data_IF_207166763851
#
_entry.id   IF_207166763851
#
_cell.length_a   1.000
_cell.length_b   1.000
_cell.length_c   1.000
_cell.angle_alpha   90.00
_cell.angle_beta   90.00
_cell.angle_gamma   90.00
#
_symmetry.space_group_name_H-M   'P 1'
#
loop_
_entity.id
_entity.type
_entity.pdbx_description
1 polymer ?
#
# COMPACT_ATOMS: atom_id res chain seq x y z
N UNK A 1 12.06 1.13 -0.56
CA UNK A 1 11.09 1.40 -0.56
C UNK A 1 10.04 1.01 -1.13
N UNK A 2 8.74 0.60 -0.41
CA UNK A 2 7.64 0.90 -1.24
C UNK A 2 6.95 2.05 -1.65
N UNK A 3 6.49 1.94 -3.31
CA UNK A 3 5.64 3.15 -3.45
C UNK A 3 3.84 3.30 -3.64
N UNK A 4 3.37 3.80 -3.03
CA UNK A 4 1.89 3.51 -3.06
C UNK A 4 1.29 5.05 -3.65
N UNK A 5 -0.06 4.88 -4.12
CA UNK A 5 -0.99 5.52 -3.96
C UNK A 5 -1.65 5.74 -2.60
N UNK A 6 -2.34 6.53 -1.69
CA UNK A 6 -3.22 6.61 -0.86
C UNK A 6 -4.32 7.70 -0.82
N UNK A 7 -5.58 6.92 -0.71
CA UNK A 7 -6.35 8.19 -0.19
C UNK A 7 -6.87 8.08 1.13
N UNK A 8 -7.19 9.38 1.84
CA UNK A 8 -7.30 9.23 3.56
C UNK A 8 -8.77 9.61 3.37
N UNK A 9 -9.66 8.51 4.04
CA UNK A 9 -11.23 9.78 4.45
C UNK A 9 -11.87 9.30 6.15
N UNK A 10 -12.17 10.13 6.64
CA UNK A 10 -12.78 9.49 7.60
C UNK A 10 -13.31 8.04 8.11
N UNK A 11 -13.45 8.05 8.94
CA UNK A 11 -14.47 6.19 9.44
C UNK A 11 -15.75 6.81 9.30
N UNK A 12 -16.67 6.13 8.60
CA UNK A 12 -18.13 5.62 8.61
C UNK A 12 -18.53 7.86 8.20
N UNK A 13 -18.02 8.19 7.39
CA UNK A 13 -18.50 9.28 6.96
C UNK A 13 -18.57 9.12 5.17
N UNK A 14 -19.18 9.83 4.58
CA UNK A 14 -19.52 9.70 3.57
C UNK A 14 -18.21 10.73 2.35
N UNK A 15 -18.05 10.05 1.93
CA UNK A 15 -17.07 9.45 0.68
C UNK A 15 -16.92 11.39 -0.17
N UNK A 16 -18.29 11.86 -0.06
CA UNK A 16 -18.39 13.47 -0.60
C UNK A 16 -17.66 14.68 0.05
N UNK A 17 -17.30 14.47 1.67
CA UNK A 17 -17.34 15.49 2.43
C UNK A 17 -15.52 15.76 2.33
N UNK A 18 -15.00 15.01 2.34
CA UNK A 18 -13.56 15.08 2.37
C UNK A 18 -12.35 14.25 2.50
N UNK A 19 -11.50 13.86 1.49
CA UNK A 19 -10.29 13.29 1.54
C UNK A 19 -9.20 14.20 1.05
N UNK A 20 -8.44 13.19 1.55
CA UNK A 20 -6.54 13.60 1.32
C UNK A 20 -6.22 12.51 -0.02
N UNK A 21 -5.46 12.96 -0.94
CA UNK A 21 -4.96 11.88 -1.30
C UNK A 21 -3.21 12.20 -1.61
N UNK A 22 -2.51 11.16 -1.57
CA UNK A 22 -1.23 11.28 -1.42
C UNK A 22 -0.60 9.88 -2.49
N UNK A 23 -0.32 10.57 -3.34
CA UNK A 23 0.06 10.22 -4.52
C UNK A 23 1.81 9.64 -4.23
N UNK A 24 2.05 8.49 -4.71
CA UNK A 24 3.71 8.09 -4.84
C UNK A 24 4.15 8.41 -3.32
N UNK A 25 4.04 8.26 -2.36
CA UNK A 25 4.18 7.67 -0.96
C UNK A 25 5.13 7.25 -0.75
N UNK A 26 6.16 7.28 0.39
CA UNK A 26 6.92 6.28 1.00
C UNK A 26 6.08 4.91 1.70
N UNK A 27 6.00 4.05 1.47
CA UNK A 27 5.33 3.37 2.09
C UNK A 27 6.56 2.00 2.86
N UNK A 28 6.29 1.68 4.00
CA UNK A 28 7.18 0.21 5.01
C UNK A 28 6.15 -0.96 4.54
N UNK A 29 7.03 -2.20 4.63
CA UNK A 29 6.05 -3.19 4.04
C UNK A 29 6.52 -3.61 5.34
N UNK A 30 5.54 -3.98 6.77
CA UNK A 30 6.54 -4.20 8.00
C UNK A 30 5.27 -5.47 8.34
N UNK A 31 5.48 -7.14 8.29
CA UNK A 31 5.13 -7.38 9.09
C UNK A 31 4.95 -7.87 10.45
N UNK A 32 5.81 -7.12 11.36
CA UNK A 32 5.48 -6.56 12.64
C UNK A 32 4.59 -5.68 13.55
N UNK A 33 4.27 -5.09 12.33
CA UNK A 33 3.38 -3.82 12.34
C UNK A 33 1.77 -4.87 12.23
N UNK A 34 1.32 -4.84 13.12
CA UNK A 34 -0.97 -5.41 13.62
C UNK A 34 -1.41 -4.40 12.78
N UNK A 35 -1.14 -3.10 12.62
CA UNK A 35 -2.10 -1.98 11.88
C UNK A 35 -1.16 -0.99 11.16
N UNK A 36 -1.58 -0.21 10.15
CA UNK A 36 -1.18 0.43 9.44
C UNK A 36 -1.22 1.87 9.62
N UNK A 37 -0.07 2.48 10.24
CA UNK A 37 -0.03 3.65 10.67
C UNK A 37 0.81 4.53 9.56
N UNK A 38 -0.18 6.04 9.59
CA UNK A 38 0.40 7.17 9.24
C UNK A 38 0.98 7.92 9.89
N UNK A 39 2.07 8.73 9.16
CA UNK A 39 2.71 9.81 10.24
C UNK A 39 1.69 10.82 10.06
N UNK A 40 1.79 11.98 11.57
CA UNK A 40 1.05 12.93 11.25
C UNK A 40 1.27 13.78 10.28
N UNK A 41 2.42 14.32 10.27
CA UNK A 41 3.29 15.43 9.29
C UNK A 41 2.89 14.53 8.10
N UNK A 42 2.74 13.85 7.45
CA UNK A 42 2.07 13.60 6.07
C UNK A 42 0.80 13.90 5.28
N UNK A 43 -0.11 14.44 7.10
CA UNK A 43 -1.25 14.69 6.45
C UNK A 43 -1.61 15.97 6.83
N UNK A 44 -2.22 16.43 5.61
CA UNK A 44 -2.38 18.11 5.01
C UNK A 44 -2.94 19.12 6.53
N UNK A 45 -2.91 20.50 6.96
CA UNK A 45 -3.21 20.75 7.72
C UNK A 45 -4.55 20.72 7.56
N UNK A 46 -5.51 20.73 6.55
CA UNK A 46 -7.06 20.81 6.39
C UNK A 46 -7.43 19.58 6.85
N UNK A 47 -6.92 18.78 6.79
CA UNK A 47 -7.50 16.95 6.72
C UNK A 47 -7.18 16.67 8.48
N UNK A 48 -6.38 17.48 8.73
CA UNK A 48 -6.32 17.60 10.39
C UNK A 48 -7.17 17.85 11.12
N UNK A 49 -7.72 19.62 10.84
CA UNK A 49 -8.71 19.99 11.10
C UNK A 49 -10.12 19.85 11.17
N UNK A 50 -9.99 19.03 10.05
CA UNK A 50 -11.67 17.92 9.66
C UNK A 50 -11.53 16.83 10.15
N UNK A 51 -10.54 15.93 10.86
CA UNK A 51 -10.53 15.25 11.51
C UNK A 51 -10.44 15.41 13.18
N UNK A 52 -10.05 16.69 13.38
CA UNK A 52 -10.39 17.19 14.74
C UNK A 52 -11.84 17.54 14.89
N UNK A 53 -12.71 17.49 14.24
CA UNK A 53 -14.15 18.04 14.41
C UNK A 53 -14.76 16.96 15.30
N UNK A 54 -16.02 17.54 16.02
CA UNK A 54 -16.49 16.11 17.20
C UNK A 54 -17.15 14.99 16.57
N UNK A 55 -17.51 14.97 15.45
CA UNK A 55 -18.59 14.04 14.36
C UNK A 55 -16.57 12.48 14.65
N UNK A 56 -15.49 12.87 14.70
CA UNK A 56 -15.04 11.93 14.89
C UNK A 56 -14.02 11.49 15.94
N UNK A 57 -14.76 12.03 17.18
CA UNK A 57 -14.44 11.38 18.60
C UNK A 57 -14.64 10.32 18.71
N UNK A 58 -15.62 9.33 18.53
CA UNK A 58 -15.43 8.08 17.98
C UNK A 58 -14.08 6.94 17.53
N UNK A 59 -13.60 7.63 16.78
CA UNK A 59 -12.34 7.17 16.09
C UNK A 59 -10.97 7.73 16.62
N UNK A 60 -11.42 8.77 17.51
CA UNK A 60 -9.91 8.85 17.85
C UNK A 60 -9.71 8.78 19.72
N UNK A 61 -8.26 8.61 20.39
CA UNK A 61 -7.66 8.27 21.58
C UNK A 61 -6.34 9.21 21.79
N UNK A 62 -6.15 9.61 22.95
CA UNK A 62 -4.95 9.95 23.45
C UNK A 62 -3.60 9.86 22.77
N UNK A 63 -3.73 8.51 21.59
CA UNK A 63 -2.79 8.24 20.64
C UNK A 63 -2.68 8.33 19.13
N UNK A 64 -3.76 7.80 19.02
CA UNK A 64 -3.91 8.16 17.44
C UNK A 64 -5.51 8.31 16.86
N UNK A 65 -5.34 9.12 16.11
CA UNK A 65 -6.95 8.86 15.06
C UNK A 65 -6.86 8.22 13.82
N UNK A 66 -8.24 7.34 14.27
CA UNK A 66 -8.05 6.55 13.10
C UNK A 66 -8.91 7.18 11.59
N UNK A 67 -8.68 6.47 10.69
CA UNK A 67 -8.78 7.25 9.10
C UNK A 67 -9.02 5.71 8.94
N UNK A 68 -10.24 6.11 7.28
CA UNK A 68 -10.43 4.75 6.42
C UNK A 68 -9.38 5.35 5.37
N UNK A 69 -8.90 4.18 4.91
CA UNK A 69 -7.71 3.84 4.19
C UNK A 69 -7.74 3.47 2.79
N UNK A 70 -7.69 4.15 1.95
CA UNK A 70 -7.91 3.22 0.17
C UNK A 70 -6.74 3.10 -0.08
N UNK A 71 -5.83 2.09 -0.53
CA UNK A 71 -4.78 1.97 -0.61
C UNK A 71 -3.90 1.62 -2.38
N UNK A 72 -3.93 1.98 -3.36
CA UNK A 72 -3.25 1.39 -4.57
C UNK A 72 -1.89 1.10 -4.58
N UNK A 73 -1.62 -0.22 -4.62
CA UNK A 73 0.01 -0.34 -4.72
C UNK A 73 0.43 -0.49 -5.94
N UNK A 74 0.99 -0.06 -6.52
CA UNK A 74 1.83 -0.90 -8.14
C UNK A 74 2.97 -1.73 -7.62
N UNK A 75 2.92 -2.98 -7.61
CA UNK A 75 3.73 -4.06 -7.52
C UNK A 75 4.52 -4.88 -8.77
N UNK A 76 4.94 -5.86 -9.20
CA UNK A 76 6.10 -5.70 -10.37
C UNK A 76 5.37 -6.27 -11.11
N UNK A 77 4.31 -7.15 -10.88
CA UNK A 77 3.56 -8.04 -11.71
C UNK A 77 1.85 -7.45 -11.60
N UNK A 78 1.59 -6.49 -11.02
CA UNK A 78 -0.16 -6.10 -10.64
C UNK A 78 0.19 -5.27 -9.80
N UNK A 79 -0.82 -4.27 -10.27
CA UNK A 79 -1.19 -2.96 -9.10
C UNK A 79 -2.62 -3.75 -7.83
N UNK A 80 -2.40 -3.37 -7.10
CA UNK A 80 -3.33 -4.24 -6.16
C UNK A 80 -4.24 -2.87 -5.40
N UNK A 81 -5.69 -2.91 -4.93
CA UNK A 81 -6.52 -1.79 -4.35
C UNK A 81 -6.59 -2.60 -2.79
N UNK A 82 -6.70 -2.26 -1.79
CA UNK A 82 -7.03 -2.41 -0.86
C UNK A 82 -7.48 -1.56 -0.08
N UNK A 83 -8.82 -1.89 1.05
CA UNK A 83 -9.43 -0.33 2.10
C UNK A 83 -9.38 -1.68 3.07
N UNK A 84 -9.21 -0.62 4.23
CA UNK A 84 -8.52 -0.83 5.87
C UNK A 84 -8.78 0.30 6.65
N UNK A 85 -8.65 0.24 7.43
CA UNK A 85 -8.75 1.41 8.62
C UNK A 85 -7.19 1.18 9.17
N UNK A 86 -6.66 2.78 8.94
CA UNK A 86 -5.54 3.01 9.24
C UNK A 86 -5.39 3.83 10.72
N UNK A 87 -4.73 4.16 11.56
CA UNK A 87 -3.93 5.10 12.40
C UNK A 87 -3.21 6.33 12.14
N UNK A 88 -3.20 7.46 11.87
CA UNK A 88 -2.59 8.91 12.43
C UNK A 88 -2.29 9.39 13.43
N UNK A 89 -0.90 9.14 13.25
CA UNK A 89 0.01 8.81 14.90
C UNK A 89 0.89 10.10 14.73
N UNK A 90 1.29 11.05 16.16
CA UNK A 90 2.62 12.09 16.25
C UNK A 90 3.60 11.34 15.59
N UNK A 91 4.52 11.85 15.04
CA UNK A 91 5.56 11.44 14.64
C UNK A 91 6.81 11.02 15.45
N UNK A 92 6.84 11.61 16.42
CA UNK A 92 7.60 11.00 17.33
C UNK A 92 7.51 9.52 18.51
N UNK A 93 5.84 9.38 17.70
CA UNK A 93 5.84 7.84 18.49
C UNK A 93 6.27 6.77 16.88
N UNK A 94 6.59 7.04 16.20
CA UNK A 94 7.24 6.15 14.92
C UNK A 94 8.58 5.99 15.46
N UNK A 95 8.96 4.56 15.13
CA UNK A 95 10.46 4.15 14.92
C UNK A 95 11.48 4.85 13.74
N UNK A 96 12.18 5.28 14.72
CA UNK A 96 13.35 6.51 14.12
C UNK A 96 12.59 8.40 13.68
N UNK A 97 11.32 8.21 13.64
CA UNK A 97 10.77 9.46 13.91
C UNK A 97 11.03 10.15 12.31
N UNK A 98 10.51 9.15 11.48
CA UNK A 98 10.61 9.32 10.05
C UNK A 98 8.86 9.13 9.70
N UNK A 99 9.09 10.07 8.23
CA UNK A 99 7.08 10.36 8.14
C UNK A 99 7.21 9.41 7.24
N UNK A 100 6.31 8.10 7.16
CA UNK A 100 5.96 7.24 5.84
C UNK A 100 4.90 6.71 6.45
N UNK A 101 4.21 5.73 5.85
CA UNK A 101 3.14 5.18 5.82
C UNK A 101 3.89 3.65 6.68
N UNK A 102 3.36 3.36 7.32
CA UNK A 102 3.75 1.77 7.76
C UNK A 102 2.53 0.39 7.38
N UNK A 103 2.50 0.03 6.29
CA UNK A 103 1.59 -1.11 6.13
C UNK A 103 1.31 -1.81 7.20
N UNK A 104 0.55 -2.30 7.51
CA UNK A 104 0.18 -3.47 8.61
C UNK A 104 -0.03 -4.85 8.27
N UNK A 105 0.49 -5.50 9.01
CA UNK A 105 0.32 -6.77 8.83
C UNK A 105 -1.21 -7.58 8.23
N UNK A 106 -2.22 -7.61 9.72
CA UNK A 106 -3.35 -8.44 9.78
C UNK A 106 -4.21 -7.26 9.14
N UNK A 107 -4.19 -5.88 8.61
CA UNK A 107 -4.70 -4.83 8.07
C UNK A 107 -5.04 -5.14 6.58
N UNK A 108 -3.61 -5.41 6.17
CA UNK A 108 -3.03 -5.01 4.72
C UNK A 108 -2.28 -6.43 3.79
N UNK A 109 -1.05 -6.62 4.37
CA UNK A 109 -0.69 -7.87 4.39
C UNK A 109 -0.68 -9.08 4.42
N UNK A 110 -1.98 -9.18 5.30
CA UNK A 110 -2.74 -10.78 5.30
C UNK A 110 -3.33 -11.14 4.18
N UNK A 111 -4.02 -10.07 3.91
CA UNK A 111 -4.82 -10.11 2.71
C UNK A 111 -4.42 -10.40 1.03
N UNK A 112 -3.06 -10.65 0.94
CA UNK A 112 -1.75 -10.76 -0.02
C UNK A 112 -1.08 -12.27 -0.34
N UNK A 113 -1.07 -12.79 -1.33
CA UNK A 113 -0.19 -14.03 -1.40
C UNK A 113 0.87 -13.60 -2.41
N UNK A 114 2.03 -13.12 -1.89
CA UNK A 114 2.89 -12.87 -2.22
C UNK A 114 4.70 -13.41 -2.67
N UNK A 115 5.24 -13.38 -3.27
CA UNK A 115 6.83 -13.50 -2.89
C UNK A 115 7.50 -12.45 -3.26
N UNK A 116 8.52 -12.35 -2.47
CA UNK A 116 9.39 -10.72 -2.32
C UNK A 116 10.88 -11.20 -2.54
N UNK A 117 11.73 -10.44 -3.35
CA UNK A 117 12.78 -10.67 -3.72
C UNK A 117 13.66 -9.82 -3.34
N UNK A 118 14.57 -9.56 -1.99
CA UNK A 118 15.10 -8.34 -2.05
C UNK A 118 16.49 -7.54 -2.83
N UNK A 119 16.57 -6.45 -2.86
CA UNK A 119 17.68 -5.81 -4.00
C UNK A 119 18.60 -6.57 -4.01
N UNK A 120 19.29 -6.78 -3.05
CA UNK A 120 20.57 -7.77 -2.79
C UNK A 120 20.58 -8.75 -3.64
N UNK A 121 20.02 -9.38 -3.42
CA UNK A 121 19.64 -10.78 -4.86
C UNK A 121 19.81 -10.08 -5.59
N UNK A 122 18.58 -9.39 -6.17
CA UNK A 122 18.56 -9.16 -8.01
C UNK A 122 19.54 -8.79 -8.33
N UNK A 123 20.63 -8.23 -7.70
CA UNK A 123 22.01 -7.09 -7.67
C UNK A 123 22.60 -8.42 -8.26
N UNK A 124 22.80 -9.37 -6.90
CA UNK A 124 23.68 -10.28 -7.51
C UNK A 124 23.51 -11.20 -8.88
N UNK A 125 22.03 -11.19 -9.10
CA UNK A 125 21.77 -12.06 -9.91
C UNK A 125 21.93 -10.95 -11.64
N UNK A 126 22.78 -9.95 -11.43
CA UNK A 126 23.33 -8.63 -12.76
C UNK A 126 21.90 -7.91 -13.08
N UNK A 127 20.91 -7.75 -12.52
CA UNK A 127 19.86 -7.05 -12.58
C UNK A 127 20.38 -5.51 -12.12
N UNK A 128 20.01 -4.17 -13.00
CA UNK A 128 20.08 -2.88 -12.48
C UNK A 128 19.11 -2.68 -11.53
N UNK A 129 19.31 -2.09 -10.02
CA UNK A 129 18.31 -1.98 -9.53
C UNK A 129 18.30 -0.50 -8.77
N UNK A 130 17.53 0.63 -9.12
CA UNK A 130 17.68 1.51 -8.08
C UNK A 130 17.75 1.61 -6.63
N UNK A 131 18.52 2.64 -5.93
CA UNK A 131 18.66 2.50 -4.49
C UNK A 131 17.19 2.86 -3.66
N UNK A 132 16.56 3.24 -4.44
CA UNK A 132 15.49 3.72 -3.70
C UNK A 132 13.92 2.32 -3.46
N UNK A 133 14.23 1.65 -4.59
CA UNK A 133 13.88 0.51 -4.46
C UNK A 133 13.75 -0.62 -3.27
N UNK A 134 13.14 -1.35 -2.52
CA UNK A 134 13.46 -2.21 -1.59
C UNK A 134 14.37 -3.53 -2.43
N UNK A 135 13.05 -3.73 -3.92
CA UNK A 135 13.03 -5.33 -4.25
C UNK A 135 12.03 -5.35 -5.13
N UNK A 136 11.86 -6.75 -5.45
CA UNK A 136 10.59 -6.91 -5.99
C UNK A 136 9.64 -7.77 -5.38
N UNK A 137 8.59 -7.27 -5.42
CA UNK A 137 7.36 -8.06 -4.63
C UNK A 137 6.56 -8.52 -5.83
N UNK A 138 5.70 -9.44 -6.29
CA UNK A 138 5.29 -9.92 -7.07
C UNK A 138 3.67 -11.24 -6.37
N UNK A 139 2.86 -10.68 -6.72
CA UNK A 139 1.44 -10.88 -6.14
C UNK A 139 0.74 -12.10 -6.91
N UNK A 140 0.60 -13.39 -6.27
CA UNK A 140 -0.43 -14.12 -6.78
C UNK A 140 -1.61 -14.17 -6.56
N UNK A 141 -2.04 -13.70 -5.50
CA UNK A 141 -3.59 -13.70 -5.41
C UNK A 141 -3.55 -12.44 -4.42
N UNK A 142 -4.67 -11.74 -3.96
CA UNK A 142 -5.29 -10.95 -3.43
C UNK A 142 -6.54 -11.00 -2.77
N UNK A 143 -7.26 -10.79 -1.66
CA UNK A 143 -8.42 -10.40 -1.50
C UNK A 143 -8.83 -8.54 -1.28
N UNK A 144 -9.80 -8.59 -2.39
CA UNK A 144 -9.40 -6.96 -2.46
C UNK A 144 -10.96 -6.01 -1.56
N UNK A 145 -11.25 -5.03 -1.67
CA UNK A 145 -12.27 -4.01 -1.13
C UNK A 145 -13.38 -4.89 -0.84
N UNK A 146 -14.15 -6.11 -1.56
CA UNK A 146 -15.32 -6.45 -1.78
C UNK A 146 -15.17 -7.67 -1.02
N UNK A 147 -13.95 -8.41 -0.69
CA UNK A 147 -13.80 -9.38 -0.06
C UNK A 147 -13.49 -10.80 -0.77
N UNK A 148 -13.61 -10.48 -1.82
CA UNK A 148 -13.26 -11.68 -3.31
C UNK A 148 -11.88 -12.01 -2.95
N UNK A 149 -11.82 -13.15 -3.52
CA UNK A 149 -10.53 -13.40 -4.36
C UNK A 149 -9.92 -13.59 -4.84
N UNK A 150 -9.03 -12.67 -5.69
CA UNK A 150 -8.96 -12.02 -6.84
C UNK A 150 -7.15 -12.98 -6.82
N UNK A 151 -7.14 -13.88 -8.20
CA UNK A 151 -5.84 -14.68 -9.36
C UNK A 151 -5.37 -13.61 -9.52
N UNK A 152 -3.60 -13.10 -9.32
CA UNK A 152 -2.77 -12.53 -10.49
C UNK A 152 -2.26 -13.76 -11.35
N UNK A 153 -3.31 -13.96 -12.80
CA UNK A 153 -2.79 -14.84 -13.92
C UNK A 153 -1.26 -14.60 -13.92
N UNK A 154 -0.78 -15.86 -14.40
CA UNK A 154 0.81 -15.72 -14.75
C UNK A 154 0.24 -15.09 -16.46
N UNK A 155 1.44 -13.60 -16.76
CA UNK A 155 1.46 -13.42 -17.78
C UNK A 155 1.63 -14.42 -19.01
N UNK A 156 0.72 -15.08 -19.56
CA UNK A 156 1.41 -15.66 -20.83
C UNK A 156 1.96 -15.33 -21.73
N UNK A 157 3.58 -15.48 -21.29
CA UNK A 157 3.98 -15.05 -22.71
C UNK A 157 3.79 -15.63 -23.76
N UNK A 158 2.73 -15.00 -24.74
CA UNK A 158 2.54 -15.03 -26.20
C UNK A 158 3.40 -15.55 -26.87
N UNK A 159 3.76 -16.59 -27.11
CA UNK A 159 4.76 -17.57 -27.38
C UNK A 159 4.56 -17.18 -29.23
N UNK A 160 5.19 -16.46 -29.75
CA UNK A 160 5.30 -16.28 -31.18
C UNK A 160 5.72 -17.51 -31.72
N UNK A 161 4.87 -18.27 -32.06
CA UNK A 161 4.38 -19.42 -33.00
C UNK A 161 4.08 -18.92 -34.49
N UNK A 162 5.22 -18.41 -34.77
CA UNK A 162 5.19 -17.63 -35.99
C UNK A 162 5.46 -18.62 -36.96
N UNK A 163 4.69 -19.94 -37.55
CA UNK A 163 4.58 -20.89 -38.60
C UNK A 163 5.47 -20.55 -40.25
N UNK A 164 6.68 -20.97 -40.11
CA UNK A 164 7.00 -20.81 -41.09
C UNK A 164 6.99 -21.70 -41.86
N UNK A 165 5.85 -22.51 -42.61
CA UNK A 165 5.25 -22.79 -43.82
C UNK A 165 5.89 -22.52 -45.16
N UNK A 166 6.92 -22.80 -45.70
CA UNK A 166 7.67 -22.58 -46.85
C UNK A 166 7.32 -24.18 -47.75
N UNK A 167 6.19 -23.95 -48.34
CA UNK A 167 5.87 -25.15 -49.48
C UNK A 167 7.28 -24.69 -50.41
N UNK A 168 8.12 -25.34 -51.47
CA UNK A 168 8.59 -25.82 -52.40
C UNK A 168 7.52 -26.06 -53.29
#
# INVERSE_FOLDING_TARGET
>A
MVKASLVLRGVDHDDSIMAQEMPNIGMLWDTGAQSTIISEDLVSDDFKKYLAQPAHDPYRNKDATRVQIDVRIALSNTEIEIDAIGSVVPKEQIPNQTSFVIFGQRQCINSIHYSSVPRAILMAKGRDISEEVWGEIVVYEYVNDLGDLISVGDVEETGDSGDEGRAM
#
